data_IF_310305880119
#
_entry.id   IF_310305880119
#
_cell.length_a   1.000
_cell.length_b   1.000
_cell.length_c   1.000
_cell.angle_alpha   90.00
_cell.angle_beta   90.00
_cell.angle_gamma   90.00
#
_symmetry.space_group_name_H-M   'P 1'
#
loop_
_entity.id
_entity.type
_entity.pdbx_description
1 polymer ?
#
# COMPACT_ATOMS: atom_id res chain seq x y z
N UNK A 1 -8.28 22.28 1.56
CA UNK A 1 -7.60 20.40 2.17
C UNK A 1 -7.80 19.32 1.18
N UNK A 2 -9.07 19.27 0.11
CA UNK A 2 -9.61 18.22 -0.34
C UNK A 2 -9.10 17.75 -1.85
N UNK A 3 -8.03 18.73 -2.33
CA UNK A 3 -7.54 18.46 -3.33
C UNK A 3 -5.78 17.19 -3.37
N UNK A 4 -5.64 17.68 -1.95
CA UNK A 4 -4.41 16.75 -1.37
C UNK A 4 -4.76 15.24 -0.99
N UNK A 5 -6.41 14.85 -0.40
CA UNK A 5 -5.91 13.67 -0.19
C UNK A 5 -7.15 13.00 -1.39
N UNK A 6 -7.64 13.47 -2.21
CA UNK A 6 -8.15 13.01 -2.87
C UNK A 6 -6.92 12.05 -4.10
N UNK A 7 -6.09 12.83 -4.10
CA UNK A 7 -4.67 12.45 -5.27
C UNK A 7 -4.49 11.06 -4.31
N UNK A 8 -3.92 11.12 -2.89
CA UNK A 8 -3.88 9.66 -2.44
C UNK A 8 -4.36 8.58 -2.63
N UNK A 9 -6.37 9.15 -2.63
CA UNK A 9 -7.40 7.76 -2.85
C UNK A 9 -6.63 7.43 -4.28
N UNK A 10 -6.81 8.35 -5.08
CA UNK A 10 -6.78 7.42 -6.23
C UNK A 10 -5.76 6.92 -7.04
N UNK A 11 -4.43 7.28 -6.41
CA UNK A 11 -3.16 6.53 -6.41
C UNK A 11 -3.47 5.08 -6.11
N UNK A 12 -4.03 5.10 -5.23
CA UNK A 12 -4.28 3.63 -3.89
C UNK A 12 -5.03 2.88 -4.87
N UNK A 13 -6.29 3.24 -5.68
CA UNK A 13 -7.25 2.47 -6.44
C UNK A 13 -6.80 2.26 -7.41
N UNK A 14 -5.89 3.21 -8.11
CA UNK A 14 -4.87 2.54 -9.48
C UNK A 14 -3.88 1.41 -9.16
N UNK A 15 -3.36 1.65 -8.00
CA UNK A 15 -2.18 0.33 -7.16
C UNK A 15 -2.91 -0.55 -7.35
N UNK A 16 -3.80 -0.21 -6.63
CA UNK A 16 -4.67 -2.14 -6.53
C UNK A 16 -5.10 -2.68 -7.66
N UNK A 17 -5.58 -1.90 -8.04
CA UNK A 17 -6.08 -2.48 -9.71
C UNK A 17 -5.17 -3.00 -10.32
N UNK A 18 -3.77 -2.86 -10.38
CA UNK A 18 -2.41 -3.18 -11.01
C UNK A 18 -2.17 -4.01 -10.26
N UNK A 19 -2.11 -4.15 -9.10
CA UNK A 19 -1.42 -4.88 -8.20
C UNK A 19 -1.96 -6.20 -8.28
N UNK A 20 -2.89 -6.61 -8.57
CA UNK A 20 -3.54 -7.69 -8.72
C UNK A 20 -3.24 -9.01 -9.51
N UNK A 21 -3.22 -8.17 -10.65
CA UNK A 21 -2.67 -9.09 -12.26
C UNK A 21 -1.06 -9.41 -11.55
N UNK A 22 -0.12 -8.10 -11.28
CA UNK A 22 1.08 -8.33 -11.21
C UNK A 22 1.36 -9.10 -10.29
N UNK A 23 0.93 -9.49 -8.90
CA UNK A 23 0.69 -10.92 -8.01
C UNK A 23 0.57 -12.01 -8.70
N UNK A 24 -0.39 -12.40 -9.60
CA UNK A 24 -0.61 -13.38 -10.22
C UNK A 24 0.20 -13.73 -11.16
N UNK A 25 1.18 -13.01 -11.69
CA UNK A 25 2.41 -13.20 -12.70
C UNK A 25 3.82 -13.30 -12.21
N UNK A 26 4.14 -12.67 -11.45
CA UNK A 26 5.50 -11.88 -10.58
C UNK A 26 5.58 -12.99 -9.41
N UNK A 27 4.02 -13.21 -8.54
CA UNK A 27 4.35 -13.47 -7.35
C UNK A 27 4.01 -12.82 -6.44
N UNK A 28 3.55 -13.04 -5.04
CA UNK A 28 3.05 -11.50 -4.05
C UNK A 28 4.37 -11.01 -3.75
N UNK A 29 5.48 -11.91 -3.19
CA UNK A 29 6.88 -11.63 -2.94
C UNK A 29 7.21 -10.13 -3.63
N UNK A 30 7.68 -10.71 -4.64
CA UNK A 30 8.17 -9.37 -5.63
C UNK A 30 7.47 -7.94 -5.79
N UNK A 31 6.13 -8.45 -6.14
CA UNK A 31 5.41 -7.55 -5.98
C UNK A 31 5.30 -6.29 -4.46
N UNK A 32 5.48 -6.76 -3.31
CA UNK A 32 4.91 -6.57 -2.03
C UNK A 32 6.62 -5.88 -2.02
N UNK A 33 7.70 -6.28 -2.20
CA UNK A 33 9.35 -5.49 -2.36
C UNK A 33 9.32 -4.45 -2.99
N UNK A 34 8.78 -4.67 -4.04
CA UNK A 34 8.58 -3.26 -5.01
C UNK A 34 7.99 -2.45 -4.67
N UNK A 35 6.40 -2.51 -4.50
CA UNK A 35 5.74 -1.17 -3.69
C UNK A 35 6.13 -0.64 -2.87
N UNK A 36 6.98 -1.52 -1.91
CA UNK A 36 7.52 -1.15 -0.69
C UNK A 36 8.88 0.25 -0.80
N UNK A 37 9.51 -0.37 -1.64
CA UNK A 37 10.81 -0.13 -2.01
C UNK A 37 10.24 1.61 -2.90
N UNK A 38 8.87 1.43 -3.81
CA UNK A 38 8.95 2.40 -4.61
C UNK A 38 7.91 3.26 -3.73
N UNK A 39 7.35 3.48 -2.47
CA UNK A 39 6.86 4.22 -1.63
C UNK A 39 7.99 4.63 -0.26
N UNK A 40 8.60 3.60 0.21
CA UNK A 40 9.63 3.97 0.81
C UNK A 40 10.83 5.03 0.79
N UNK A 41 10.96 5.22 0.24
CA UNK A 41 12.23 6.13 -0.72
C UNK A 41 11.91 7.69 -0.47
N UNK A 42 10.77 7.73 -1.05
CA UNK A 42 10.47 9.06 -1.26
C UNK A 42 9.31 9.74 -0.02
N UNK A 43 9.15 8.53 0.93
CA UNK A 43 8.60 8.99 2.21
C UNK A 43 9.61 9.23 3.09
N UNK A 44 10.93 8.35 3.11
CA UNK A 44 11.66 8.42 3.88
C UNK A 44 12.74 10.12 3.58
N UNK A 45 12.39 10.68 1.99
CA UNK A 45 13.00 12.15 1.96
C UNK A 45 12.07 13.38 2.23
N UNK A 46 10.28 13.11 2.55
CA UNK A 46 9.68 13.68 3.21
C UNK A 46 10.37 15.04 4.28
N UNK A 47 11.26 15.01 4.92
CA UNK A 47 11.91 15.90 5.94
C UNK A 47 12.64 16.46 5.02
N UNK A 48 13.12 16.60 4.00
CA UNK A 48 13.66 17.25 2.82
C UNK A 48 12.80 18.40 2.22
N UNK A 49 11.46 18.21 2.44
CA UNK A 49 10.39 18.94 1.03
C UNK A 49 10.28 20.13 2.01
N UNK A 50 9.94 21.21 1.65
CA UNK A 50 9.51 22.72 1.69
C UNK A 50 8.53 23.21 0.49
N UNK A 51 8.67 22.70 -0.35
CA UNK A 51 7.93 22.88 -1.24
C UNK A 51 6.13 22.32 -1.32
N UNK A 52 5.40 23.45 -1.98
CA UNK A 52 3.88 22.36 -2.02
C UNK A 52 3.89 21.78 -2.71
N UNK A 53 4.44 21.87 -4.07
CA UNK A 53 4.71 20.70 -5.31
C UNK A 53 5.28 19.38 -4.42
N UNK A 54 6.26 19.64 -4.04
CA UNK A 54 6.73 18.35 -2.98
C UNK A 54 6.15 17.34 -2.03
N UNK A 55 5.20 18.37 -1.18
CA UNK A 55 4.40 17.66 -0.54
C UNK A 55 2.69 17.02 -1.42
N UNK A 56 2.98 17.13 -2.69
CA UNK A 56 1.42 16.89 -3.25
C UNK A 56 2.39 15.24 -4.08
N UNK A 57 3.67 15.19 -4.48
CA UNK A 57 4.08 13.97 -4.99
C UNK A 57 4.35 13.30 -3.46
N UNK A 58 4.97 13.28 -2.68
CA UNK A 58 5.12 13.07 -1.59
C UNK A 58 3.49 12.14 -1.34
N UNK A 59 2.29 12.90 -1.24
CA UNK A 59 1.27 12.11 -1.23
C UNK A 59 0.32 11.03 -1.93
N UNK A 60 1.36 11.25 -3.31
CA UNK A 60 0.94 10.38 -4.54
C UNK A 60 1.93 9.00 -4.11
N UNK A 61 2.66 9.40 -3.78
CA UNK A 61 3.57 8.29 -3.27
C UNK A 61 3.38 7.40 -2.29
N UNK A 62 3.18 7.70 -0.88
CA UNK A 62 2.39 7.39 0.17
C UNK A 62 1.12 6.84 -0.21
N UNK A 63 0.34 6.75 -1.40
CA UNK A 63 -1.30 6.27 -1.80
C UNK A 63 -0.49 5.08 -2.63
N UNK A 64 0.64 4.86 -3.08
CA UNK A 64 1.48 3.61 -3.50
C UNK A 64 1.60 2.58 -2.86
N UNK A 65 2.06 3.34 -1.70
CA UNK A 65 2.50 2.18 -0.37
C UNK A 65 0.82 1.70 0.20
N UNK A 66 -0.33 2.37 0.10
CA UNK A 66 -1.50 1.69 1.10
C UNK A 66 -1.98 0.95 -0.34
N UNK A 67 -1.23 0.62 -1.34
CA UNK A 67 -1.86 -0.15 -2.26
C UNK A 67 -1.22 -1.41 -2.00
N UNK A 68 -0.26 -1.49 -0.89
CA UNK A 68 0.26 -2.91 -0.39
C UNK A 68 -0.23 -4.06 0.08
N UNK A 69 -1.94 -3.57 0.12
CA UNK A 69 -2.78 -4.37 1.11
C UNK A 69 -2.76 -5.77 -0.24
N UNK A 70 -3.07 -5.02 -1.05
CA UNK A 70 -3.41 -6.81 -2.07
C UNK A 70 -2.38 -7.88 -2.66
N UNK A 71 -1.37 -7.68 -2.13
CA UNK A 71 -0.10 -8.63 -2.27
C UNK A 71 0.01 -8.93 -1.07
N UNK A 72 -0.65 -8.49 0.41
CA UNK A 72 -0.52 -8.62 1.15
C UNK A 72 -1.66 -9.87 1.75
N UNK A 73 -2.96 -9.71 1.01
CA UNK A 73 -4.06 -11.00 1.16
C UNK A 73 -3.46 -11.88 0.29
N UNK A 74 -2.68 -11.60 -0.76
CA UNK A 74 -2.68 -12.61 -2.20
C UNK A 74 -1.60 -13.66 -1.46
N UNK A 75 -0.41 -12.58 0.09
CA UNK A 75 0.59 -13.60 0.37
C UNK A 75 0.21 -14.73 1.83
N UNK A 76 -0.82 -13.93 2.54
CA UNK A 76 -1.76 -14.54 3.31
C UNK A 76 -2.58 -15.99 3.05
N UNK A 77 -2.87 -15.37 2.01
CA UNK A 77 -4.08 -16.85 1.14
C UNK A 77 -3.04 -17.82 0.44
N UNK A 78 -2.02 -17.58 0.34
CA UNK A 78 -0.78 -18.90 0.10
C UNK A 78 -0.51 -19.05 1.08
N UNK A 79 -0.31 -19.02 2.20
CA UNK A 79 -0.01 -19.47 3.98
C UNK A 79 -0.82 -19.83 3.91
N UNK A 80 -2.26 -20.25 4.52
CA UNK A 80 -3.40 -20.17 5.20
C UNK A 80 -4.44 -20.95 4.25
N UNK A 81 -4.96 -22.10 5.20
CA UNK A 81 -5.92 -23.11 4.26
C UNK A 81 -7.18 -22.19 4.21
N UNK A 82 -8.03 -22.59 3.41
CA UNK A 82 -9.37 -21.68 3.15
C UNK A 82 -10.23 -21.77 4.22
N UNK A 83 -9.97 -22.39 5.35
CA UNK A 83 -11.07 -22.42 6.64
C UNK A 83 -10.99 -21.20 7.08
N UNK A 84 -9.62 -21.18 7.05
CA UNK A 84 -9.08 -19.68 8.04
C UNK A 84 -8.59 -18.42 7.73
N UNK A 85 -8.41 -18.59 6.07
CA UNK A 85 -8.00 -17.93 5.37
C UNK A 85 -8.64 -15.99 5.60
N UNK A 86 -9.83 -16.26 5.78
CA UNK A 86 -10.66 -14.86 5.82
C UNK A 86 -10.23 -14.40 7.22
N UNK A 87 -10.12 -14.98 8.70
CA UNK A 87 -9.54 -14.57 9.41
C UNK A 87 -8.22 -14.21 9.49
N UNK A 88 -7.12 -14.59 9.22
CA UNK A 88 -6.17 -14.29 9.18
C UNK A 88 -5.85 -12.74 7.90
N UNK A 89 -6.50 -13.15 6.92
CA UNK A 89 -6.52 -11.75 6.45
C UNK A 89 -7.37 -10.59 6.93
N UNK A 90 -8.58 -10.69 7.63
CA UNK A 90 -8.91 -10.03 8.57
C UNK A 90 -8.11 -9.53 9.84
N UNK A 91 -7.38 -10.22 10.16
CA UNK A 91 -6.28 -9.88 11.88
C UNK A 91 -5.07 -9.02 10.79
N UNK A 92 -4.47 -9.62 9.72
CA UNK A 92 -3.83 -8.84 8.96
C UNK A 92 -4.08 -7.51 8.60
N UNK A 93 -5.26 -7.51 7.98
CA UNK A 93 -5.77 -6.01 7.27
C UNK A 93 -5.96 -5.05 8.98
N UNK A 94 -6.78 -5.48 10.11
CA UNK A 94 -7.09 -4.89 11.12
C UNK A 94 -5.31 -4.55 11.85
N UNK A 95 -4.61 -5.31 11.40
CA UNK A 95 -3.04 -4.67 11.80
C UNK A 95 -2.68 -3.82 11.61
N UNK A 96 -2.74 -3.91 9.97
CA UNK A 96 -2.42 -2.76 9.32
C UNK A 96 -3.09 -1.19 9.05
N UNK A 97 -4.41 -1.46 9.07
CA UNK A 97 -5.01 -0.18 9.64
C UNK A 97 -4.97 0.80 10.74
N UNK A 98 -4.15 -0.33 12.34
CA UNK A 98 -3.55 0.13 13.33
C UNK A 98 -2.83 1.18 13.54
N UNK A 99 -1.99 0.85 12.17
CA UNK A 99 -0.50 1.50 11.99
C UNK A 99 -1.14 3.41 11.42
N UNK A 100 -1.78 3.42 10.90
CA UNK A 100 -2.98 4.50 10.66
C UNK A 100 -3.37 5.34 11.59
N UNK A 101 -3.99 4.84 12.81
CA UNK A 101 -4.87 5.73 13.85
C UNK A 101 -3.86 5.02 15.24
N UNK A 102 -2.83 4.79 15.38
CA UNK A 102 -1.78 5.11 16.70
C UNK A 102 -1.07 6.36 16.05
N UNK A 103 -1.54 7.41 14.97
CA UNK A 103 -0.41 8.81 15.13
C UNK A 103 -1.84 9.98 15.60
#
# INVERSE_FOLDING_TARGET
>A
MNRFSTLANMSRLLVRFVAGPLCDRFGPRLVFIGLLLCGSIPTAMAGLVTNAQGLIALRFFVGILGGTFVPCQVWCTGFFDKKIVGTANSLAAGWGNAGGGIT
#
